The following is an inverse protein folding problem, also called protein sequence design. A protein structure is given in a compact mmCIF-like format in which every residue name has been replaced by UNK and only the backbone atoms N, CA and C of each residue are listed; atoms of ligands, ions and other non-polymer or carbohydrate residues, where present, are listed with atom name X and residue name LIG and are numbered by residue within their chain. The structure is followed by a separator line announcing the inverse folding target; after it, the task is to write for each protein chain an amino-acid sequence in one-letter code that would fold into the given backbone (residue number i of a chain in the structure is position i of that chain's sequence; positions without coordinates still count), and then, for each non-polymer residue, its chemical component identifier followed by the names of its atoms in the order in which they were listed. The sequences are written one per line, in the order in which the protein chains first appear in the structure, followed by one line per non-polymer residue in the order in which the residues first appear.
data_IF_713257675087
#
_entry.id   IF_713257675087
#
_cell.length_a   1.000
_cell.length_b   1.000
_cell.length_c   1.000
_cell.angle_alpha   90.00
_cell.angle_beta   90.00
_cell.angle_gamma   90.00
#
_symmetry.space_group_name_H-M   'P 1'
#
loop_
_entity.id
_entity.type
_entity.pdbx_description
1 polymer ?
#
# COMPACT_ATOMS: atom_id res chain seq x y z
N UNK A 1 19.86 2.37 -0.60
CA UNK A 1 19.24 3.04 0.98
C UNK A 1 18.75 1.49 1.81
N UNK A 2 18.15 0.36 1.34
CA UNK A 2 17.99 -0.86 1.92
C UNK A 2 18.90 -1.48 2.76
N UNK A 3 20.77 -1.56 1.75
CA UNK A 3 21.73 -2.39 2.40
C UNK A 3 21.83 -1.69 3.94
N UNK A 4 21.79 -0.54 3.70
CA UNK A 4 22.25 0.51 5.07
C UNK A 4 21.63 -0.12 6.33
N UNK A 5 20.34 -0.72 6.33
CA UNK A 5 20.12 -1.10 7.57
C UNK A 5 20.69 -2.71 7.86
N UNK A 6 21.13 -3.40 6.99
CA UNK A 6 22.42 -4.37 6.73
C UNK A 6 21.26 -5.48 7.11
N UNK A 7 21.87 -6.55 6.98
CA UNK A 7 20.76 -8.35 7.23
C UNK A 7 20.80 -8.35 8.23
N UNK A 8 20.25 -7.53 9.46
CA UNK A 8 19.84 -7.21 10.62
C UNK A 8 18.29 -7.40 10.33
N UNK A 9 17.71 -6.78 9.26
CA UNK A 9 16.61 -6.12 8.82
C UNK A 9 16.00 -6.93 7.46
N UNK A 10 17.00 -6.89 6.24
CA UNK A 10 16.24 -7.21 5.26
C UNK A 10 16.91 -8.62 4.53
N UNK A 11 16.80 -9.78 4.64
CA UNK A 11 17.90 -10.52 4.22
C UNK A 11 18.10 -10.70 2.50
N UNK A 12 17.13 -10.68 1.57
CA UNK A 12 17.31 -10.65 0.58
C UNK A 12 16.18 -9.23 -0.19
N UNK A 13 16.18 -8.61 -0.85
CA UNK A 13 15.63 -7.51 -2.04
C UNK A 13 15.75 -7.85 -3.32
N UNK A 14 13.60 -8.00 -3.57
CA UNK A 14 13.50 -8.10 -4.99
C UNK A 14 13.46 -7.01 -5.71
N UNK A 15 14.00 -6.28 -6.57
CA UNK A 15 14.18 -5.21 -7.26
C UNK A 15 13.64 -5.65 -8.88
N UNK A 16 12.64 -4.41 -9.07
CA UNK A 16 12.16 -4.66 -10.47
C UNK A 16 12.27 -3.23 -11.55
N UNK A 17 13.03 -3.36 -12.54
CA UNK A 17 13.41 -2.27 -13.34
C UNK A 17 12.16 -2.63 -14.67
N UNK A 18 12.08 -3.71 -14.77
CA UNK A 18 11.11 -4.63 -15.80
C UNK A 18 10.20 -5.73 -15.12
N UNK A 19 9.15 -5.58 -16.15
CA UNK A 19 8.13 -6.84 -15.54
C UNK A 19 8.92 -8.19 -15.99
N UNK A 20 8.61 -9.09 -15.12
CA UNK A 20 9.26 -10.19 -16.10
C UNK A 20 8.27 -10.90 -16.93
N UNK A 21 8.96 -11.55 -18.20
CA UNK A 21 8.03 -12.31 -19.36
C UNK A 21 7.04 -12.72 -18.69
N UNK A 22 6.49 -13.59 -17.64
CA UNK A 22 5.44 -14.55 -17.28
C UNK A 22 4.41 -12.95 -17.19
N UNK A 23 4.58 -11.70 -16.65
CA UNK A 23 3.67 -10.79 -16.52
C UNK A 23 3.38 -10.08 -17.44
N UNK A 24 4.66 -9.82 -17.95
CA UNK A 24 4.42 -9.20 -19.40
C UNK A 24 4.15 -9.83 -20.94
N UNK A 25 3.82 -10.99 -21.08
CA UNK A 25 3.44 -11.62 -21.74
C UNK A 25 1.62 -12.36 -21.44
N UNK A 26 1.13 -11.83 -20.37
CA UNK A 26 0.04 -12.23 -19.66
C UNK A 26 -1.28 -11.54 -20.50
N UNK A 27 -2.09 -12.23 -21.20
CA UNK A 27 -3.10 -11.63 -22.02
C UNK A 27 -3.77 -10.28 -21.21
N UNK A 28 -4.26 -10.71 -19.55
CA UNK A 28 -4.99 -9.78 -19.32
C UNK A 28 -4.43 -8.35 -18.89
N UNK A 29 -3.40 -8.51 -18.96
CA UNK A 29 -2.23 -6.69 -18.90
C UNK A 29 -2.83 -6.53 -20.41
N UNK A 30 -2.66 -6.78 -21.17
CA UNK A 30 -2.43 -5.98 -22.84
C UNK A 30 -2.55 -5.06 -23.09
N UNK A 31 -4.42 -4.29 -22.17
CA UNK A 31 -4.51 -3.09 -22.00
C UNK A 31 -4.18 -2.43 -21.05
N UNK A 32 -3.55 -3.01 -20.14
CA UNK A 32 -2.62 -2.05 -18.98
C UNK A 32 -1.01 -1.33 -19.49
N UNK A 33 -0.90 -2.54 -20.86
CA UNK A 33 0.57 -2.62 -21.17
C UNK A 33 0.77 -1.71 -22.12
N UNK A 34 -0.60 -0.73 -22.63
CA UNK A 34 -0.54 0.03 -24.05
C UNK A 34 0.00 1.23 -23.35
N UNK A 35 0.56 1.87 -24.63
CA UNK A 35 1.31 2.83 -24.15
C UNK A 35 0.38 4.53 -24.11
N UNK A 36 1.02 5.05 -22.88
CA UNK A 36 0.45 5.96 -22.65
C UNK A 36 -0.45 5.74 -21.23
N UNK A 37 -0.23 4.85 -20.77
CA UNK A 37 -0.81 4.32 -19.62
C UNK A 37 -0.34 5.46 -18.15
N UNK A 38 -0.75 5.71 -17.47
CA UNK A 38 -0.05 6.20 -16.05
C UNK A 38 0.35 4.76 -15.27
N UNK A 39 1.85 5.68 -15.09
CA UNK A 39 2.47 4.49 -14.16
C UNK A 39 2.28 3.09 -14.64
N UNK A 40 2.70 2.72 -15.81
CA UNK A 40 3.24 1.99 -16.46
C UNK A 40 1.96 0.94 -16.11
N UNK A 41 0.79 1.09 -16.74
CA UNK A 41 -0.52 0.24 -16.61
C UNK A 41 -1.19 0.88 -15.23
N UNK A 42 -1.17 1.98 -14.55
CA UNK A 42 -2.12 2.29 -13.62
C UNK A 42 -1.51 1.37 -11.96
N UNK A 43 -0.33 1.02 -12.11
CA UNK A 43 0.88 0.53 -11.16
C UNK A 43 -0.09 -0.93 -10.89
N UNK A 44 -0.63 -1.55 -11.85
CA UNK A 44 -1.42 -3.01 -11.78
C UNK A 44 -0.12 -3.67 -11.29
N UNK A 45 1.18 -3.35 -11.58
CA UNK A 45 2.46 -4.55 -11.68
C UNK A 45 2.84 -4.69 -9.92
N UNK A 46 2.10 -3.96 -9.45
CA UNK A 46 2.53 -4.00 -7.90
C UNK A 46 1.80 -5.49 -7.62
N UNK A 47 0.50 -5.38 -7.56
CA UNK A 47 -0.32 -6.95 -6.86
C UNK A 47 0.09 -7.91 -8.38
N UNK A 48 0.60 -7.72 -9.68
CA UNK A 48 1.15 -9.07 -10.27
C UNK A 48 2.66 -9.54 -9.96
N UNK A 49 3.27 -8.59 -9.44
CA UNK A 49 4.81 -9.07 -9.04
C UNK A 49 5.04 -9.97 -7.97
N UNK A 50 4.17 -9.43 -6.88
CA UNK A 50 3.80 -10.08 -5.46
C UNK A 50 3.62 -11.38 -5.82
N UNK A 51 2.25 -11.70 -6.91
CA UNK A 51 1.91 -12.58 -7.26
C UNK A 51 3.04 -13.99 -7.97
N UNK A 52 3.76 -13.14 -8.78
CA UNK A 52 4.75 -13.92 -9.41
C UNK A 52 5.67 -14.48 -8.56
N UNK A 53 6.10 -13.34 -7.25
CA UNK A 53 7.05 -14.00 -6.28
C UNK A 53 6.64 -14.85 -5.64
N UNK A 54 5.08 -15.26 -5.36
CA UNK A 54 4.58 -16.30 -4.17
C UNK A 54 4.28 -17.59 -5.50
N UNK A 55 3.98 -17.81 -6.72
CA UNK A 55 4.41 -18.39 -7.98
C UNK A 55 5.40 -19.75 -8.29
N UNK A 56 6.59 -18.64 -8.74
CA UNK A 56 7.79 -19.10 -8.74
C UNK A 56 8.56 -19.46 -7.38
N UNK A 57 7.89 -19.56 -6.28
CA UNK A 57 8.29 -20.16 -4.99
C UNK A 57 9.44 -18.84 -4.41
N UNK A 58 9.83 -18.04 -4.88
CA UNK A 58 10.79 -17.20 -4.11
C UNK A 58 10.02 -16.42 -2.91
N UNK A 59 8.76 -16.47 -3.04
CA UNK A 59 7.92 -16.54 -1.51
C UNK A 59 7.41 -17.30 -1.44
N UNK A 60 7.67 -17.76 0.24
CA UNK A 60 6.97 -19.04 0.93
C UNK A 60 6.23 -18.22 2.08
N UNK A 61 5.15 -19.82 2.53
CA UNK A 61 4.82 -20.03 3.88
C UNK A 61 5.78 -19.60 4.88
N UNK A 62 6.01 -18.66 5.43
CA UNK A 62 7.24 -18.47 6.33
C UNK A 62 7.57 -17.25 6.34
N UNK A 63 7.90 -16.38 4.93
CA UNK A 63 8.08 -15.04 4.89
C UNK A 63 7.62 -14.18 5.21
N UNK A 64 8.62 -12.91 5.54
CA UNK A 64 8.09 -11.71 5.91
C UNK A 64 8.14 -10.70 4.74
N UNK A 65 7.16 -9.79 3.60
CA UNK A 65 7.86 -9.26 3.02
C UNK A 65 7.09 -7.99 3.36
N UNK A 66 8.48 -7.16 3.37
CA UNK A 66 8.30 -5.56 2.93
C UNK A 66 8.07 -4.93 1.67
N UNK A 67 7.02 -4.26 1.41
CA UNK A 67 7.23 -3.46 0.21
C UNK A 67 7.24 -2.08 0.41
N UNK A 68 7.64 -1.45 -0.84
CA UNK A 68 8.23 0.21 -1.25
C UNK A 68 8.25 0.48 -2.51
N UNK A 69 7.59 1.46 -2.94
CA UNK A 69 7.66 1.90 -4.66
C UNK A 69 8.99 2.21 -4.09
N UNK A 70 10.03 2.49 -5.23
CA UNK A 70 10.97 3.11 -5.96
C UNK A 70 11.34 4.53 -5.19
N UNK A 71 10.06 5.35 -5.34
CA UNK A 71 10.20 6.40 -4.88
C UNK A 71 9.57 6.71 -3.33
N UNK A 72 9.81 5.48 -2.09
CA UNK A 72 10.24 5.94 -0.67
C UNK A 72 11.56 5.57 -0.79
N UNK A 73 11.26 6.33 0.47
CA UNK A 73 12.61 6.41 1.25
C UNK A 73 12.65 5.43 2.53
N UNK A 74 13.83 5.06 3.09
CA UNK A 74 13.89 4.01 3.92
C UNK A 74 14.68 4.57 5.27
N UNK A 75 13.85 4.63 6.18
CA UNK A 75 14.85 5.21 7.41
C UNK A 75 15.62 5.00 8.37
N UNK A 76 17.45 4.70 7.10
CA UNK A 76 17.88 3.73 8.12
C UNK A 76 18.37 3.94 9.89
N UNK A 77 18.09 5.39 10.29
CA UNK A 77 17.70 5.62 11.55
C UNK A 77 17.03 5.24 12.66
N UNK A 78 15.95 4.02 11.89
CA UNK A 78 14.86 3.61 12.37
C UNK A 78 14.69 2.24 12.42
N UNK A 79 16.22 1.12 12.57
CA UNK A 79 15.96 0.12 12.25
C UNK A 79 14.99 -0.86 13.55
N UNK A 80 14.73 -0.35 14.65
CA UNK A 80 13.74 -0.72 15.79
C UNK A 80 12.38 -0.59 15.28
N UNK A 81 12.28 0.13 14.40
CA UNK A 81 10.83 0.61 13.84
C UNK A 81 10.48 -0.21 13.30
N UNK A 82 11.51 -0.48 12.09
CA UNK A 82 11.27 -2.04 11.41
C UNK A 82 11.12 -3.31 12.16
N UNK A 83 11.76 -3.51 12.95
CA UNK A 83 12.03 -4.63 13.45
C UNK A 83 10.78 -5.04 14.35
N UNK A 84 9.89 -3.77 15.12
CA UNK A 84 8.45 -3.54 15.22
C UNK A 84 7.40 -4.11 14.76
N UNK A 85 7.95 -3.65 12.99
CA UNK A 85 6.45 -3.93 12.33
C UNK A 85 6.84 -4.93 11.62
N UNK A 86 8.34 -6.20 11.57
CA UNK A 86 8.09 -7.56 11.38
C UNK A 86 7.68 -8.17 12.41
N UNK A 87 8.03 -7.49 13.85
CA UNK A 87 7.72 -8.56 14.53
C UNK A 87 6.15 -8.56 14.96
N UNK A 88 5.13 -7.58 14.67
CA UNK A 88 3.95 -7.80 14.56
C UNK A 88 3.07 -8.47 13.47
N UNK A 89 4.18 -8.87 12.36
CA UNK A 89 2.92 -10.03 11.44
C UNK A 89 3.76 -11.33 12.00
N UNK A 90 5.15 -11.21 12.37
CA UNK A 90 5.54 -12.67 13.18
C UNK A 90 4.74 -13.58 14.40
N UNK A 91 4.38 -12.61 14.70
CA UNK A 91 3.82 -12.99 16.31
C UNK A 91 2.90 -13.96 15.66
N UNK A 92 2.45 -15.40 15.93
CA UNK A 92 1.30 -16.04 15.73
C UNK A 92 -0.44 -15.09 16.08
N UNK A 93 -0.17 -14.53 17.37
CA UNK A 93 -1.20 -13.81 17.48
C UNK A 93 -1.80 -12.34 16.98
N UNK A 94 -0.69 -11.77 15.99
CA UNK A 94 -0.14 -10.54 15.50
C UNK A 94 -1.27 -10.62 14.21
N UNK A 95 -0.82 -9.24 12.87
CA UNK A 95 -1.38 -9.30 12.06
C UNK A 95 -1.08 -9.91 11.18
N UNK A 96 -1.68 -10.62 9.71
CA UNK A 96 -1.33 -11.12 8.85
C UNK A 96 -0.55 -10.01 7.78
N UNK A 97 -1.41 -8.52 8.12
CA UNK A 97 -0.54 -7.50 6.93
C UNK A 97 -0.68 -6.14 7.63
N UNK A 98 0.00 -5.48 7.84
CA UNK A 98 0.30 -4.00 8.48
C UNK A 98 0.32 -3.07 7.19
N UNK A 99 -1.13 -2.32 6.90
CA UNK A 99 -1.03 -1.36 6.20
C UNK A 99 -1.09 0.16 6.53
N UNK A 100 -1.01 1.09 5.83
CA UNK A 100 -0.58 2.70 6.32
C UNK A 100 -1.61 3.63 5.90
N UNK A 101 -2.20 4.49 6.26
CA UNK A 101 -2.86 5.44 6.12
C UNK A 101 -2.95 6.89 5.95
N UNK A 102 -3.49 7.63 4.95
CA UNK A 102 -3.04 9.38 4.93
C UNK A 102 -4.18 9.86 5.11
N UNK A 103 -4.07 11.07 4.93
CA UNK A 103 -5.13 12.03 5.29
C UNK A 103 -6.61 11.72 4.30
N UNK A 104 -5.82 11.54 2.84
CA UNK A 104 -6.87 11.87 1.77
C UNK A 104 -8.16 10.68 1.78
N UNK A 105 -9.28 11.17 1.63
CA UNK A 105 -10.55 10.05 1.82
C UNK A 105 -10.81 9.40 0.54
N UNK A 106 -11.17 8.59 0.81
CA UNK A 106 -11.63 7.25 -0.43
C UNK A 106 -13.04 8.16 -1.40
N UNK A 107 -13.82 8.89 -1.09
CA UNK A 107 -14.36 9.83 -1.68
C UNK A 107 -13.89 10.35 -3.10
N UNK A 108 -12.58 11.15 -2.03
CA UNK A 108 -12.16 12.10 -3.39
C UNK A 108 -11.34 11.36 -4.35
N UNK A 109 -10.88 9.89 -4.28
CA UNK A 109 -10.23 9.59 -4.95
C UNK A 109 -10.37 7.94 -5.80
N UNK A 110 -11.44 7.30 -5.07
CA UNK A 110 -11.53 5.90 -5.59
C UNK A 110 -12.70 6.81 -6.30
N UNK A 111 -13.26 5.73 -7.65
CA UNK A 111 -14.18 5.48 -8.91
C UNK A 111 -15.83 5.57 -7.99
N UNK A 112 -16.65 6.01 -8.31
CA UNK A 112 -17.83 5.42 -7.92
C UNK A 112 -18.02 4.14 -8.45
N UNK A 113 -17.81 3.40 -9.79
CA UNK A 113 -17.45 1.89 -10.45
C UNK A 113 -16.62 0.78 -8.67
N UNK A 114 -15.67 1.26 -8.48
CA UNK A 114 -14.90 0.38 -7.41
C UNK A 114 -16.02 0.52 -6.36
N UNK A 115 -16.52 2.18 -5.52
CA UNK A 115 -18.06 1.59 -4.69
C UNK A 115 -18.60 0.67 -5.07
N UNK A 116 -19.20 0.76 -6.10
CA UNK A 116 -20.26 -0.05 -6.56
C UNK A 116 -19.73 -1.76 -6.70
N UNK A 117 -18.18 -1.91 -7.33
CA UNK A 117 -18.06 -2.95 -7.01
C UNK A 117 -18.08 -3.81 -5.84
N UNK A 118 -17.57 -3.14 -4.48
CA UNK A 118 -17.63 -3.42 -3.45
C UNK A 118 -18.98 -3.26 -2.40
N UNK A 119 -20.09 -2.96 -3.23
CA UNK A 119 -21.35 -2.97 -2.84
C UNK A 119 -21.35 -1.74 -1.79
N UNK A 120 -20.50 -1.08 -1.93
CA UNK A 120 -20.80 0.72 -0.85
C UNK A 120 -20.86 1.81 -2.15
N UNK A 121 -20.66 2.83 -1.15
CA UNK A 121 -20.81 4.00 -1.87
C UNK A 121 -19.92 5.64 -1.45
N UNK A 122 -19.47 6.55 -1.93
CA UNK A 122 -18.86 7.60 -1.69
C UNK A 122 -19.32 8.18 0.23
N UNK A 123 -20.36 7.88 0.40
CA UNK A 123 -21.09 8.58 1.19
C UNK A 123 -20.92 7.09 2.72
N UNK A 124 -20.61 6.29 2.45
CA UNK A 124 -20.17 4.72 3.25
C UNK A 124 -19.44 5.29 4.66
N UNK A 125 -19.66 5.51 5.79
CA UNK A 125 -18.70 5.88 7.14
C UNK A 125 -17.89 4.97 7.07
N UNK A 126 -17.79 3.16 6.80
CA UNK A 126 -16.61 1.87 6.73
C UNK A 126 -15.85 2.53 5.71
N UNK A 127 -16.49 3.10 4.47
CA UNK A 127 -15.72 3.14 3.30
C UNK A 127 -15.12 4.32 2.75
N UNK A 128 -16.30 5.10 2.03
CA UNK A 128 -16.26 6.63 1.18
C UNK A 128 -15.49 7.85 2.23
N UNK A 129 -16.35 7.89 3.46
CA UNK A 129 -15.95 8.73 4.24
C UNK A 129 -14.52 8.72 5.16
N UNK A 130 -14.10 7.78 4.96
CA UNK A 130 -12.09 7.09 5.98
C UNK A 130 -11.18 7.49 4.82
N UNK A 131 -10.10 7.92 5.59
CA UNK A 131 -8.97 7.36 4.52
C UNK A 131 -8.49 6.40 3.86
N UNK A 132 -7.61 6.83 2.80
CA UNK A 132 -7.27 5.63 2.16
C UNK A 132 -5.76 5.01 2.44
N UNK A 133 -5.82 3.83 2.26
CA UNK A 133 -4.27 3.11 2.66
C UNK A 133 -3.39 3.39 1.56
N UNK A 134 -2.26 3.82 1.79
CA UNK A 134 -1.22 4.09 1.20
C UNK A 134 -0.47 2.57 0.13
N UNK A 135 -0.71 2.82 -0.95
CA UNK A 135 -0.53 1.40 -2.14
C UNK A 135 1.62 1.27 -2.11
N UNK A 136 2.08 2.33 -1.68
CA UNK A 136 3.28 2.68 -1.45
C UNK A 136 4.53 1.97 -1.17
N UNK A 137 3.43 1.49 0.17
CA UNK A 137 4.30 0.48 1.33
C UNK A 137 3.82 -0.27 2.16
N UNK A 138 3.99 -1.38 2.60
CA UNK A 138 3.21 -2.34 3.70
C UNK A 138 3.81 -3.31 3.88
N UNK A 139 3.72 -4.25 5.05
CA UNK A 139 4.67 -5.23 5.63
C UNK A 139 3.45 -6.53 5.90
N UNK A 140 4.11 -7.62 5.19
CA UNK A 140 3.04 -8.56 5.54
C UNK A 140 3.64 -10.15 5.15
N UNK A 141 3.22 -10.87 6.44
CA UNK A 141 3.23 -12.48 6.10
C UNK A 141 2.85 -12.83 5.08
N UNK A 142 3.65 -13.92 4.51
CA UNK A 142 3.67 -14.82 3.88
C UNK A 142 2.79 -16.29 4.35
N UNK A 143 1.41 -16.33 4.11
CA UNK A 143 0.50 -17.55 4.53
C UNK A 143 -1.12 -18.05 3.69
N UNK A 144 -1.27 -18.71 4.16
CA UNK A 144 -2.57 -19.08 3.23
C UNK A 144 -3.70 -18.28 2.82
N UNK A 145 -3.77 -17.08 3.87
CA UNK A 145 -4.59 -15.77 3.92
C UNK A 145 -4.22 -14.60 3.75
N UNK A 146 -2.97 -14.56 3.05
CA UNK A 146 -2.19 -13.53 2.61
C UNK A 146 -2.30 -13.46 0.85
N UNK A 147 -2.08 -14.93 0.65
CA UNK A 147 -1.85 -15.04 -0.87
C UNK A 147 -3.53 -14.87 -1.28
N UNK A 148 -4.90 -15.40 -0.39
CA UNK A 148 -5.89 -15.07 -0.92
C UNK A 148 -5.57 -13.82 -0.93
N UNK A 149 -5.83 -12.75 -0.30
CA UNK A 149 -5.61 -11.02 -0.81
C UNK A 149 -4.68 -10.75 -1.43
N UNK A 150 -3.36 -11.09 -2.01
CA UNK A 150 -2.97 -10.60 -3.42
C UNK A 150 -3.76 -11.21 -4.26
N UNK A 151 -4.21 -12.05 -4.29
CA UNK A 151 -4.85 -13.06 -5.85
C UNK A 151 -6.29 -12.13 -6.20
N UNK A 152 -6.61 -11.64 -4.81
CA UNK A 152 -8.17 -10.52 -4.93
C UNK A 152 -7.19 -9.61 -5.61
N UNK A 153 -6.41 -8.82 -4.50
CA UNK A 153 -6.21 -7.65 -5.30
C UNK A 153 -5.21 -7.84 -6.29
N UNK A 154 -4.71 -8.71 -7.33
CA UNK A 154 -4.57 -9.30 -8.46
C UNK A 154 -5.72 -8.93 -9.95
N UNK A 155 -6.91 -9.66 -9.35
CA UNK A 155 -8.28 -9.55 -10.22
C UNK A 155 -8.78 -8.67 -10.37
N UNK A 156 -8.75 -7.73 -9.26
CA UNK A 156 -9.13 -6.47 -8.90
C UNK A 156 -8.58 -5.05 -10.08
N UNK A 157 -6.92 -5.56 -10.10
CA UNK A 157 -6.25 -4.70 -11.49
C UNK A 157 -6.22 -5.18 -12.09
N UNK A 158 -6.79 -6.21 -12.42
CA UNK A 158 -6.72 -6.74 -14.00
C UNK A 158 -8.15 -6.28 -14.07
N UNK A 159 -9.18 -5.73 -13.68
CA UNK A 159 -10.27 -5.00 -13.44
C UNK A 159 -10.24 -3.80 -14.24
N UNK A 160 -9.88 -3.73 -15.43
CA UNK A 160 -9.92 -1.99 -16.47
C UNK A 160 -11.10 -0.76 -16.10
N UNK A 161 -12.26 -1.85 -15.64
CA UNK A 161 -13.09 -0.36 -15.52
C UNK A 161 -12.72 0.09 -13.93
N UNK A 162 -12.35 -0.50 -13.42
CA UNK A 162 -12.06 -0.21 -11.92
C UNK A 162 -10.60 0.50 -11.87
N UNK A 163 -9.76 0.09 -12.72
CA UNK A 163 -8.38 0.44 -12.40
C UNK A 163 -7.70 1.84 -13.42
N UNK A 164 -8.46 1.68 -13.99
CA UNK A 164 -8.10 3.05 -15.11
C UNK A 164 -8.92 4.25 -15.08
N UNK A 165 -8.35 5.37 -15.75
CA UNK A 165 -8.82 6.88 -15.97
C UNK A 165 -10.05 6.50 -17.09
N UNK A 166 -10.85 5.68 -17.25
CA UNK A 166 -11.95 5.45 -17.79
C UNK A 166 -12.59 6.45 -17.12
N UNK A 167 -13.86 7.05 -18.03
CA UNK A 167 -15.09 7.20 -16.75
C UNK A 167 -16.04 6.63 -16.13
N UNK A 168 -16.13 6.63 -14.69
CA UNK A 168 -16.92 6.15 -14.20
C UNK A 168 -18.30 6.39 -14.72
N UNK A 169 -19.11 5.01 -14.70
CA UNK A 169 -20.12 5.08 -14.99
C UNK A 169 -21.70 5.34 -13.65
N UNK A 170 -20.98 4.45 -12.39
CA UNK A 170 -21.31 5.21 -11.18
C UNK A 170 -20.58 6.44 -10.77
N UNK A 171 -21.83 7.60 -10.30
CA UNK A 171 -21.63 8.72 -9.61
C UNK A 171 -21.08 8.72 -8.33
N UNK A 172 -19.93 9.60 -8.23
CA UNK A 172 -18.89 9.92 -7.19
C UNK A 172 -19.15 11.32 -7.44
N UNK A 173 -19.94 12.39 -6.51
CA UNK A 173 -20.08 13.92 -6.74
C UNK A 173 -18.36 14.47 -6.28
N UNK A 174 -17.84 13.75 -5.30
CA UNK A 174 -16.69 14.33 -5.02
C UNK A 174 -15.30 13.62 -5.74
N UNK A 175 -15.36 12.88 -6.66
CA UNK A 175 -14.41 12.38 -7.33
C UNK A 175 -13.25 13.67 -7.75
N UNK A 176 -12.07 13.38 -7.68
CA UNK A 176 -11.17 14.07 -8.10
C UNK A 176 -9.77 13.49 -9.07
N UNK A 177 -9.52 12.16 -8.64
CA UNK A 177 -8.97 11.35 -9.41
C UNK A 177 -8.81 10.08 -9.38
N UNK A 178 -8.49 9.41 -9.76
CA UNK A 178 -8.22 7.46 -9.64
C UNK A 178 -7.37 7.37 -8.78
N UNK A 179 -6.92 6.79 -7.82
CA UNK A 179 -5.74 6.46 -7.22
C UNK A 179 -5.25 4.99 -7.61
N UNK A 180 -5.94 4.89 -8.62
CA UNK A 180 -5.63 2.88 -9.01
C UNK A 180 -5.46 1.95 -8.26
N UNK A 181 -4.47 1.49 -8.32
CA UNK A 181 -4.35 0.45 -7.47
C UNK A 181 -4.67 0.56 -5.91
N UNK A 182 -3.84 1.82 -5.60
CA UNK A 182 -4.18 2.41 -4.29
C UNK A 182 -5.56 2.33 -3.81
N UNK A 183 -6.18 2.59 -4.14
CA UNK A 183 -7.92 2.70 -4.62
C UNK A 183 -8.35 1.11 -3.82
N UNK A 184 -7.95 0.15 -5.05
CA UNK A 184 -8.54 -1.16 -5.16
C UNK A 184 -7.57 -2.08 -3.61
N UNK A 185 -6.53 -1.79 -3.22
CA UNK A 185 -5.74 -1.92 -2.09
C UNK A 185 -6.63 -1.91 -0.98
N UNK A 186 -6.81 -0.41 -0.56
CA UNK A 186 -7.50 0.33 0.32
C UNK A 186 -8.69 -0.22 1.06
N UNK A 187 -9.49 -0.11 -0.67
CA UNK A 187 -11.17 -0.92 -0.29
C UNK A 187 -10.81 -2.52 0.10
N UNK A 188 -9.95 -3.40 -0.35
CA UNK A 188 -9.78 -4.61 0.06
C UNK A 188 -9.65 -5.04 1.18
N UNK A 189 -8.48 -3.87 2.14
CA UNK A 189 -8.08 -3.91 3.05
C UNK A 189 -9.24 -3.63 4.10
N UNK A 190 -10.11 -2.79 4.09
CA UNK A 190 -11.52 -2.32 4.80
C UNK A 190 -11.86 -3.06 4.46
N UNK A 191 -12.32 -4.00 3.46
CA UNK A 191 -13.17 -5.28 3.61
C UNK A 191 -13.51 -6.44 4.28
N UNK A 192 -11.77 -6.36 5.04
CA UNK A 192 -11.33 -7.48 5.92
C UNK A 192 -11.48 -6.59 7.35
N UNK A 193 -11.99 -5.98 7.82
CA UNK A 193 -12.26 -5.24 9.03
C UNK A 193 -11.11 -4.93 9.69
N UNK A 194 -10.14 -4.01 9.45
CA UNK A 194 -8.53 -3.70 9.91
C UNK A 194 -8.72 -3.04 11.18
N UNK A 195 -8.10 -3.75 12.49
CA UNK A 195 -8.46 -2.83 13.17
C UNK A 195 -7.33 -1.44 13.23
N UNK A 196 -7.63 -0.28 13.48
CA UNK A 196 -6.93 0.75 13.28
C UNK A 196 -6.49 1.17 14.76
N UNK A 197 -5.23 1.01 14.71
CA UNK A 197 -4.23 1.02 16.22
C UNK A 197 -3.59 2.73 15.65
N UNK A 198 -4.02 3.51 16.61
CA UNK A 198 -3.53 4.35 17.57
C UNK A 198 -2.67 4.35 18.67
N UNK A 199 -1.68 4.46 18.01
CA UNK A 199 -0.37 4.54 18.75
C UNK A 199 -0.16 5.22 20.20
N UNK A 200 0.33 4.55 21.24
CA UNK A 200 0.62 5.53 22.38
C UNK A 200 1.55 6.68 21.87
N UNK A 201 2.20 7.51 22.65
CA UNK A 201 2.99 8.46 22.41
C UNK A 201 4.78 7.95 21.94
N UNK A 202 4.80 6.74 22.67
CA UNK A 202 6.07 6.22 22.38
C UNK A 202 6.40 5.21 21.24
N UNK A 203 5.08 4.93 20.55
CA UNK A 203 4.48 4.16 19.70
C UNK A 203 5.17 4.98 18.22
N UNK A 204 5.39 3.90 17.01
CA UNK A 204 6.17 4.32 16.04
C UNK A 204 5.06 5.18 14.98
N UNK A 205 3.68 4.60 15.38
CA UNK A 205 2.32 5.12 14.48
C UNK A 205 1.89 6.02 14.99
N UNK A 206 2.53 7.16 16.46
CA UNK A 206 2.27 8.02 17.23
C UNK A 206 1.97 9.50 16.08
N UNK A 207 0.52 9.03 15.70
CA UNK A 207 -0.06 10.49 14.82
C UNK A 207 0.33 11.48 16.48
N UNK A 208 0.19 12.70 16.49
CA UNK A 208 0.39 13.82 17.20
C UNK A 208 -1.18 13.29 18.03
N UNK A 209 -0.64 13.73 19.85
CA UNK A 209 -2.06 13.31 20.49
C UNK A 209 -3.11 14.22 20.15
N UNK A 210 -2.75 15.44 19.48
CA UNK A 210 -4.12 16.15 18.81
C UNK A 210 -4.60 15.92 17.39
N UNK A 211 -4.30 14.81 17.15
CA UNK A 211 -4.88 14.63 15.66
C UNK A 211 -5.72 13.59 16.14
N UNK A 212 -6.95 14.38 16.45
CA UNK A 212 -8.51 14.05 16.64
C UNK A 212 -9.11 14.00 15.39
N UNK A 213 -8.48 13.99 14.00
CA UNK A 213 -9.52 13.82 12.71
C UNK A 213 -10.22 12.12 13.08
N UNK A 214 -11.25 12.07 13.11
CA UNK A 214 -12.06 11.02 13.11
C UNK A 214 -12.31 10.22 12.14
N UNK A 215 -11.52 11.00 11.22
CA UNK A 215 -11.20 10.08 9.78
C UNK A 215 -10.78 8.84 9.46
N UNK A 216 -9.36 8.90 10.02
CA UNK A 216 -8.38 8.37 10.67
C UNK A 216 -8.83 6.84 11.50
N UNK A 217 -9.45 7.54 12.44
CA UNK A 217 -9.55 6.24 13.81
C UNK A 217 -10.57 6.07 14.25
N UNK A 218 -12.05 5.54 12.71
CA UNK A 218 -12.61 4.85 12.84
C UNK A 218 -12.68 3.47 13.73
N UNK A 219 -13.63 2.58 14.07
CA UNK A 219 -14.13 1.94 14.24
C UNK A 219 -14.45 1.02 12.65
N UNK A 220 -13.59 0.01 12.20
CA UNK A 220 -14.08 -0.45 11.45
C UNK A 220 -15.67 -1.40 10.78
N UNK A 221 -15.45 -1.74 9.83
CA UNK A 221 -17.11 -2.27 9.85
C UNK A 221 -17.45 -3.61 10.46
N UNK A 222 -18.68 -3.67 11.28
CA UNK A 222 -19.14 -4.51 11.80
C UNK A 222 -19.34 -6.36 11.62
N UNK A 223 -18.72 -6.20 10.59
CA UNK A 223 -18.70 -7.42 9.76
C UNK A 223 -17.42 -7.44 8.19
N UNK A 224 -17.14 -8.62 7.96
CA UNK A 224 -16.49 -8.86 6.97
C UNK A 224 -17.05 -8.74 5.37
N UNK A 225 -16.96 -7.90 4.29
CA UNK A 225 -17.26 -7.85 3.16
C UNK A 225 -18.06 -9.82 3.12
N UNK A 226 -19.06 -9.70 2.27
CA UNK A 226 -19.22 -10.71 2.14
C UNK A 226 -18.81 -11.57 1.01
N UNK A 227 -18.22 -11.08 -0.09
CA UNK A 227 -17.21 -11.15 -1.60
C UNK A 227 -15.93 -11.20 -1.16
N UNK A 228 -15.43 -9.66 -0.63
CA UNK A 228 -13.69 -9.62 -0.43
C UNK A 228 -13.19 -9.92 1.14
N UNK A 229 -14.04 -10.40 1.66
CA UNK A 229 -13.92 -10.53 2.91
C UNK A 229 -13.14 -12.36 3.24
N UNK A 230 -11.92 -12.38 3.59
CA UNK A 230 -11.24 -13.54 3.72
C UNK A 230 -11.23 -13.64 4.88
N UNK A 231 -11.54 -15.24 5.27
CA UNK A 231 -11.63 -15.75 6.45
C UNK A 231 -10.10 -15.58 7.62
N UNK A 232 -10.72 -14.77 9.25
CA UNK A 232 -9.16 -14.58 9.94
C UNK A 232 -8.18 -14.20 9.27
N UNK A 233 -8.27 -13.25 8.31
CA UNK A 233 -7.04 -12.47 7.48
C UNK A 233 -7.34 -11.19 8.38
N UNK A 234 -6.15 -10.81 9.77
CA UNK A 234 -5.65 -10.21 10.71
C UNK A 234 -5.15 -8.47 9.99
N UNK A 235 -5.73 -7.71 9.64
CA UNK A 235 -4.82 -6.44 9.17
C UNK A 235 -4.96 -5.14 9.96
N UNK A 236 -4.01 -5.23 10.49
CA UNK A 236 -3.47 -3.29 11.28
C UNK A 236 -3.47 -2.58 10.09
N UNK A 237 -3.91 -1.68 10.48
CA UNK A 237 -3.64 0.12 9.54
C UNK A 237 -3.40 0.97 10.79
N UNK A 238 -2.20 1.72 10.44
CA UNK A 238 -1.36 2.61 11.20
C UNK A 238 -1.58 3.73 10.06
N UNK A 239 -1.46 5.03 10.92
CA UNK A 239 -1.08 6.36 10.32
C UNK A 239 0.13 6.23 9.66
N UNK A 240 0.39 7.22 8.71
CA UNK A 240 1.22 7.30 7.65
C UNK A 240 1.67 8.84 8.41
N UNK A 241 2.72 9.15 9.06
CA UNK A 241 3.26 10.18 9.50
C UNK A 241 4.34 11.22 8.47
N UNK A 242 4.13 10.75 7.26
CA UNK A 242 4.66 11.58 6.22
C UNK A 242 6.29 11.85 6.40
N UNK A 243 6.67 12.71 4.83
CA UNK A 243 7.92 12.79 4.70
C UNK A 243 8.50 14.25 5.40
N UNK A 244 9.66 14.23 5.81
CA UNK A 244 10.81 13.83 5.75
C UNK A 244 11.01 12.04 6.86
N UNK A 245 11.72 11.20 6.06
CA UNK A 245 11.25 10.05 6.99
C UNK A 245 12.23 10.46 8.40
N UNK A 246 12.91 11.01 8.29
CA UNK A 246 14.40 11.01 9.06
C UNK A 246 14.14 12.22 10.23
N UNK A 247 12.69 12.93 10.20
CA UNK A 247 12.34 13.87 11.35
C UNK A 247 11.95 13.24 11.92
N UNK A 248 11.23 11.74 12.04
CA UNK A 248 11.02 10.95 13.03
C UNK A 248 11.70 9.62 12.85
N UNK A 249 12.38 9.05 13.89
CA UNK A 249 12.80 7.92 14.15
C UNK A 249 12.20 6.93 14.33
N UNK A 250 10.57 7.54 14.32
CA UNK A 250 9.86 6.42 14.27
C UNK A 250 8.71 5.70 12.80
N UNK A 251 9.32 6.64 11.94
CA UNK A 251 8.73 6.35 10.83
C UNK A 251 10.09 5.58 9.67
N UNK A 252 9.23 4.29 9.68
CA UNK A 252 11.00 3.62 9.14
C UNK A 252 10.87 3.65 8.05
N UNK A 253 9.44 4.28 6.75
CA UNK A 253 9.48 4.31 5.76
C UNK A 253 8.48 5.26 4.94
N UNK A 254 8.41 6.07 4.19
CA UNK A 254 7.57 7.15 3.61
C UNK A 254 8.01 7.05 2.06
N UNK A 255 6.52 7.24 1.33
CA UNK A 255 6.94 8.03 -0.32
C UNK A 255 7.66 9.57 -0.07
N UNK A 256 8.76 9.66 -0.76
CA UNK A 256 9.66 11.14 -0.90
C UNK A 256 8.64 12.05 -1.73
N UNK A 257 9.06 13.37 -1.16
CA UNK A 257 8.23 14.59 -2.34
C UNK A 257 9.80 14.55 -3.14
N UNK A 258 9.38 15.15 -4.65
CA UNK A 258 10.21 15.21 -5.54
C UNK A 258 10.92 16.43 -5.20
N UNK A 259 10.38 17.69 -5.00
CA UNK A 259 11.14 18.77 -4.31
C UNK A 259 12.51 18.77 -3.42
N UNK A 260 12.53 17.29 -2.89
CA UNK A 260 13.48 17.63 -2.00
C UNK A 260 14.82 16.30 -2.24
N UNK A 261 14.36 15.87 -3.54
CA UNK A 261 15.20 15.23 -3.77
C UNK A 261 16.88 16.20 -4.21
N UNK A 262 17.07 17.27 -4.37
CA UNK A 262 17.43 18.10 -4.70
C UNK A 262 18.62 18.03 -3.28
N UNK A 263 18.31 17.49 -2.01
CA UNK A 263 19.06 17.53 -1.16
C UNK A 263 20.30 16.40 -0.87
N UNK A 264 19.80 15.79 -1.41
CA UNK A 264 20.78 14.27 -2.10
C UNK A 264 22.18 14.32 -2.97
N UNK A 265 21.80 15.85 -3.76
CA UNK A 265 22.68 15.91 -4.79
C UNK A 265 23.72 16.66 -4.13
N UNK A 266 23.89 16.36 -3.12
CA UNK A 266 25.38 17.68 -2.15
C UNK A 266 26.60 17.03 -1.61
N UNK A 267 27.30 16.31 -3.03
CA UNK A 267 28.61 15.90 -2.89
C UNK A 267 28.71 15.32 -4.42
N UNK A 268 29.61 16.22 -4.63
CA UNK A 268 30.18 15.63 -6.29
C UNK A 268 29.47 16.98 -7.39
N UNK A 269 30.22 18.18 -7.42
CA UNK A 269 29.96 18.88 -8.34
C UNK A 269 30.53 18.64 -9.33
N UNK A 270 29.60 18.22 -11.25
CA UNK A 270 30.64 18.85 -12.29
C UNK A 270 29.50 19.64 -12.95
N UNK A 271 30.04 20.60 -12.95
CA UNK A 271 28.91 21.76 -14.79
C UNK A 271 29.24 20.84 -15.59
N UNK A 272 28.16 20.78 -16.66
CA UNK A 272 28.23 21.13 -18.27
C UNK A 272 27.15 21.56 -18.37
N UNK A 273 26.54 23.08 -18.59
CA UNK A 273 26.55 23.57 -19.61
C UNK A 273 26.07 22.91 -21.76
N UNK A 274 25.72 24.18 -22.07
CA UNK A 274 24.81 23.84 -22.92
C UNK A 274 23.46 22.52 -23.39
#
# INVERSE_FOLDING_TARGET
EVRALGDSVFQEVHAFTELPDAVAEDPRWERHLQGGSKGFGWWFWKSALVNFLLKEGLLRDGDTLAYGDAGCVVNWGSEQAWLDLIRRVEDPQGADLVAFQHEHLEKGFTKGDTFAHFGTRWDSEDYGLTCQCVGGYWVVRINKRTRDFFAKWEELCANTDLISDDPSRVLNPYFVANRHDQSLLSMLVKSNRPVYERADDLHFNAGSREDTRSTCWRLPALERHRKFGIQDLAVVVLKDCGWPVTRDPRQPIAAARLNDSMLFSGAGGLQEVD
#
